data_IF_880599736059
#
_entry.id   IF_880599736059
#
_cell.length_a   1.000
_cell.length_b   1.000
_cell.length_c   1.000
_cell.angle_alpha   90.00
_cell.angle_beta   90.00
_cell.angle_gamma   90.00
#
_symmetry.space_group_name_H-M   'P 1'
#
loop_
_entity.id
_entity.type
_entity.pdbx_description
1 polymer ?
#
# COMPACT_ATOMS: atom_id res chain seq x y z
N UNK A 1 -4.78 25.16 -19.47
CA UNK A 1 -4.55 23.41 -20.52
C UNK A 1 -5.66 23.38 -19.92
N UNK A 2 -6.85 22.36 -20.43
CA UNK A 2 -7.97 21.54 -19.81
C UNK A 2 -7.58 20.67 -18.91
N UNK A 3 -9.09 20.68 -17.74
CA UNK A 3 -9.16 19.99 -16.89
C UNK A 3 -8.97 18.89 -16.92
N UNK A 4 -8.79 18.03 -18.27
CA UNK A 4 -8.70 16.80 -18.66
C UNK A 4 -6.85 16.19 -19.14
N UNK A 5 -6.79 17.26 -19.55
CA UNK A 5 -4.79 17.41 -19.96
C UNK A 5 -4.09 17.36 -18.94
N UNK A 6 -4.68 18.50 -18.11
CA UNK A 6 -4.24 18.53 -16.44
C UNK A 6 -4.14 16.99 -16.00
N UNK A 7 -5.12 16.42 -15.69
CA UNK A 7 -5.18 15.02 -14.86
C UNK A 7 -4.08 14.04 -15.82
N UNK A 8 -4.33 14.23 -16.99
CA UNK A 8 -3.79 13.00 -17.84
C UNK A 8 -1.55 13.74 -17.48
N UNK A 9 -1.66 14.86 -17.73
CA UNK A 9 -0.01 14.77 -17.68
C UNK A 9 0.24 14.53 -16.26
N UNK A 10 -0.29 15.33 -14.94
CA UNK A 10 0.07 14.65 -13.72
C UNK A 10 0.07 13.44 -13.04
N UNK A 11 -0.99 12.54 -13.72
CA UNK A 11 -0.77 10.97 -13.85
C UNK A 11 0.17 10.59 -14.60
N UNK A 12 0.62 10.89 -15.84
CA UNK A 12 1.81 10.71 -16.60
C UNK A 12 3.19 10.65 -15.49
N UNK A 13 3.02 11.89 -14.84
CA UNK A 13 4.37 12.47 -13.82
C UNK A 13 4.54 11.10 -12.39
N UNK A 14 3.30 10.50 -12.50
CA UNK A 14 2.90 9.93 -11.07
C UNK A 14 3.08 8.71 -11.92
N UNK A 15 2.73 7.81 -12.61
CA UNK A 15 3.14 6.76 -12.90
C UNK A 15 4.79 6.49 -13.35
N UNK A 16 5.24 7.12 -14.41
CA UNK A 16 6.71 7.49 -14.02
C UNK A 16 7.40 7.43 -13.53
N UNK A 17 7.26 8.27 -11.86
CA UNK A 17 7.83 8.82 -10.79
C UNK A 17 7.43 7.08 -9.46
N UNK A 18 6.79 6.85 -9.40
CA UNK A 18 5.92 5.83 -8.13
C UNK A 18 5.76 4.49 -8.95
N UNK A 19 5.75 4.39 -10.19
CA UNK A 19 5.34 2.98 -11.35
C UNK A 19 6.69 2.69 -11.77
N UNK A 20 7.60 3.59 -12.00
CA UNK A 20 8.59 2.81 -13.34
C UNK A 20 8.13 3.37 -14.46
N UNK A 21 6.89 4.29 -14.78
CA UNK A 21 6.40 4.37 -15.94
C UNK A 21 5.67 3.03 -16.76
N UNK A 22 5.67 2.02 -15.36
CA UNK A 22 4.66 0.84 -16.32
C UNK A 22 3.29 1.05 -15.30
N UNK A 23 2.21 1.51 -16.75
CA UNK A 23 0.96 1.73 -16.66
C UNK A 23 0.37 0.66 -16.43
N UNK A 24 0.76 -0.54 -16.21
CA UNK A 24 -0.25 -1.84 -16.36
C UNK A 24 0.26 -2.06 -14.24
N UNK A 25 1.23 -1.96 -13.71
CA UNK A 25 1.73 -2.16 -12.62
C UNK A 25 0.22 -0.78 -12.14
N UNK A 26 0.37 0.30 -12.22
CA UNK A 26 -0.46 1.49 -12.11
C UNK A 26 -2.14 0.60 -12.25
N UNK A 27 -2.14 0.47 -13.28
CA UNK A 27 -3.74 -0.06 -13.49
C UNK A 27 -4.48 -1.10 -12.62
N UNK A 28 -3.55 -1.98 -12.47
CA UNK A 28 -3.51 -3.11 -10.95
C UNK A 28 -3.81 -2.26 -10.04
N UNK A 29 -3.28 -1.35 -9.50
CA UNK A 29 -2.85 -0.91 -8.34
C UNK A 29 -4.21 0.40 -7.88
N UNK A 30 -4.52 0.35 -8.59
CA UNK A 30 -6.23 1.21 -8.82
C UNK A 30 -7.27 0.54 -9.20
N UNK A 31 -7.22 -0.89 -8.83
CA UNK A 31 -7.80 -1.76 -9.18
C UNK A 31 -8.86 -1.21 -10.64
N UNK A 32 -8.27 -1.15 -11.29
CA UNK A 32 -8.30 -0.92 -13.22
C UNK A 32 -7.78 -1.72 -14.02
N UNK A 33 -8.59 -2.05 -15.12
CA UNK A 33 -7.70 -2.74 -16.63
C UNK A 33 -6.47 -1.95 -16.88
N UNK A 34 -5.65 -2.65 -17.71
CA UNK A 34 -4.35 -1.65 -18.36
C UNK A 34 -5.06 -1.00 -19.40
N UNK A 35 -6.01 -1.70 -20.49
CA UNK A 35 -6.44 -0.99 -21.80
C UNK A 35 -7.42 0.72 -21.40
N UNK A 36 -8.13 0.57 -19.96
CA UNK A 36 -8.46 1.71 -19.95
C UNK A 36 -7.81 2.36 -19.10
N UNK A 37 -6.87 2.75 -18.93
CA UNK A 37 -5.52 3.37 -18.34
C UNK A 37 -4.70 4.08 -19.46
N UNK A 38 -4.56 3.03 -20.58
CA UNK A 38 -3.74 3.62 -21.75
C UNK A 38 -4.65 4.41 -22.54
N UNK A 39 -5.85 4.25 -22.99
CA UNK A 39 -6.90 4.97 -23.54
C UNK A 39 -7.05 6.84 -22.63
N UNK A 40 -6.64 6.79 -21.87
CA UNK A 40 -6.56 8.18 -20.93
C UNK A 40 -5.29 8.86 -21.84
N UNK A 41 -4.71 8.41 -22.31
CA UNK A 41 -3.27 8.51 -22.78
C UNK A 41 -3.38 9.11 -24.67
N UNK A 42 -3.96 8.16 -25.01
CA UNK A 42 -4.60 8.32 -26.60
C UNK A 42 -5.36 9.46 -26.88
N UNK A 43 -4.27 10.11 -28.14
CA UNK A 43 -4.75 11.15 -28.97
C UNK A 43 -5.98 11.62 -29.93
N UNK A 44 -7.18 10.04 -29.41
CA UNK A 44 -8.71 10.20 -30.15
C UNK A 44 -8.89 11.19 -29.88
N UNK A 45 -9.78 11.74 -31.00
CA UNK A 45 -10.92 13.23 -30.53
C UNK A 45 -12.07 12.63 -30.06
N UNK A 46 -12.23 11.41 -30.18
CA UNK A 46 -13.58 10.94 -29.53
C UNK A 46 -13.35 10.08 -27.98
N UNK A 47 -11.83 10.10 -27.56
CA UNK A 47 -11.87 9.11 -26.33
C UNK A 47 -12.09 10.42 -25.43
N UNK A 48 -13.74 10.08 -24.74
CA UNK A 48 -13.76 10.22 -23.10
C UNK A 48 -12.16 10.67 -22.33
N UNK A 49 -11.75 11.43 -21.91
CA UNK A 49 -10.49 11.77 -21.18
C UNK A 49 -11.04 11.38 -19.54
N UNK A 50 -9.62 11.76 -19.35
CA UNK A 50 -10.41 11.28 -17.15
C UNK A 50 -11.89 12.32 -16.91
N UNK A 51 -12.14 11.80 -16.88
CA UNK A 51 -13.77 12.07 -15.87
C UNK A 51 -13.21 12.22 -14.72
N UNK A 52 -14.11 13.05 -13.86
CA UNK A 52 -14.18 13.45 -12.54
C UNK A 52 -14.28 12.05 -11.52
N UNK A 53 -14.65 11.16 -11.77
CA UNK A 53 -15.12 10.03 -10.74
C UNK A 53 -13.92 9.37 -11.23
N UNK A 54 -13.18 9.03 -12.37
CA UNK A 54 -11.67 8.61 -11.95
C UNK A 54 -11.03 9.50 -11.47
N UNK A 55 -10.95 10.88 -12.12
CA UNK A 55 -9.56 11.77 -11.62
C UNK A 55 -9.65 11.03 -9.83
N UNK A 56 -10.86 11.32 -8.87
CA UNK A 56 -11.49 11.43 -7.64
C UNK A 56 -10.65 10.05 -6.66
N UNK A 57 -11.09 8.97 -7.86
CA UNK A 57 -11.24 7.42 -7.57
C UNK A 57 -9.31 7.58 -7.45
N UNK A 58 -8.43 7.59 -8.39
CA UNK A 58 -7.10 7.43 -8.09
C UNK A 58 -6.49 8.42 -7.17
N UNK A 59 -7.12 9.56 -7.24
CA UNK A 59 -6.29 10.90 -5.67
C UNK A 59 -6.81 9.60 -4.43
N UNK A 60 -7.74 9.26 -4.13
CA UNK A 60 -7.83 8.17 -3.32
C UNK A 60 -6.89 7.11 -3.08
N UNK A 61 -6.54 6.48 -4.01
CA UNK A 61 -5.94 5.28 -3.89
C UNK A 61 -4.20 5.77 -3.95
N UNK A 62 -4.25 6.65 -4.31
CA UNK A 62 -3.14 7.46 -3.92
C UNK A 62 -2.61 8.15 -2.91
N UNK A 63 -3.82 8.31 -1.96
CA UNK A 63 -3.61 9.37 -0.82
C UNK A 63 -3.58 10.52 -0.70
N UNK A 64 -3.79 10.93 -2.49
CA UNK A 64 -3.91 12.20 -2.73
C UNK A 64 -4.50 13.51 -2.31
N UNK A 65 -4.20 14.65 -2.13
CA UNK A 65 -5.43 15.72 -1.91
C UNK A 65 -5.89 15.91 -2.69
N UNK A 66 -7.96 15.78 -2.04
CA UNK A 66 -8.97 16.22 -3.40
C UNK A 66 -8.70 17.20 -4.35
N UNK A 67 -8.49 17.46 -5.59
CA UNK A 67 -8.69 18.11 -6.73
C UNK A 67 -7.34 18.16 -7.00
N UNK A 68 -5.94 17.48 -6.43
CA UNK A 68 -4.96 17.58 -6.31
C UNK A 68 -4.87 17.16 -7.82
N UNK A 69 -5.19 16.27 -8.62
CA UNK A 69 -5.54 16.07 -9.96
C UNK A 69 -5.84 17.28 -11.36
N UNK A 70 -6.36 18.24 -10.21
CA UNK A 70 -7.31 19.07 -10.92
C UNK A 70 -6.57 20.61 -11.43
N UNK A 71 -5.15 20.89 -10.43
CA UNK A 71 -4.48 21.62 -9.85
C UNK A 71 -3.41 21.72 -11.02
N UNK A 72 -3.32 22.84 -11.39
CA UNK A 72 -1.92 23.39 -12.58
C UNK A 72 -0.93 23.46 -11.15
N UNK A 73 -0.02 22.69 -11.22
CA UNK A 73 1.43 22.71 -10.83
C UNK A 73 2.35 21.98 -10.62
N UNK A 74 3.38 21.78 -10.34
CA UNK A 74 5.03 21.06 -10.07
C UNK A 74 4.74 19.74 -9.13
N UNK A 75 5.26 18.44 -9.69
CA UNK A 75 5.56 17.52 -8.78
C UNK A 75 6.36 17.37 -7.29
N UNK A 76 6.81 18.88 -7.30
CA UNK A 76 8.27 18.72 -6.44
C UNK A 76 7.44 18.86 -5.30
N UNK A 77 6.03 19.57 -4.79
CA UNK A 77 5.90 19.61 -3.30
C UNK A 77 4.89 18.15 -2.80
N UNK A 78 5.36 17.24 -3.71
CA UNK A 78 4.74 15.78 -2.95
C UNK A 78 5.64 14.64 -2.76
N UNK A 79 6.20 14.51 -1.93
CA UNK A 79 7.19 13.39 -1.34
C UNK A 79 6.48 12.15 -2.72
N UNK A 80 7.75 11.25 -2.70
CA UNK A 80 7.62 10.20 -3.27
C UNK A 80 6.59 8.88 -2.59
N UNK A 81 5.75 8.17 -3.44
CA UNK A 81 4.58 6.93 -2.96
C UNK A 81 4.86 6.46 -1.61
N UNK A 82 5.98 6.22 -1.57
CA UNK A 82 6.75 4.92 -0.67
C UNK A 82 6.67 5.83 0.74
N UNK A 83 7.40 7.10 0.34
CA UNK A 83 7.22 7.49 1.76
C UNK A 83 5.98 7.98 2.00
N UNK A 84 5.14 8.46 1.54
CA UNK A 84 3.52 8.94 1.62
C UNK A 84 2.87 7.61 2.63
N UNK A 85 2.91 6.48 1.71
CA UNK A 85 2.52 5.41 2.29
C UNK A 85 3.35 4.98 4.02
N UNK A 86 4.83 5.33 4.05
CA UNK A 86 5.44 5.04 5.32
C UNK A 86 4.81 5.96 6.22
N UNK A 87 4.38 7.11 6.06
CA UNK A 87 4.12 8.14 7.07
C UNK A 87 2.95 7.20 7.46
N UNK A 88 2.10 7.06 6.73
CA UNK A 88 0.66 6.80 6.83
C UNK A 88 0.84 5.44 7.41
N UNK A 89 1.70 4.07 7.14
CA UNK A 89 1.14 3.08 8.00
C UNK A 89 2.10 3.37 8.81
N UNK A 90 2.68 4.25 9.29
CA UNK A 90 3.56 4.29 11.17
C UNK A 90 2.44 5.04 11.91
N UNK A 91 1.29 5.63 11.02
CA UNK A 91 0.25 6.45 12.03
C UNK A 91 -1.08 5.40 12.31
N UNK A 92 -1.06 4.07 11.96
CA UNK A 92 -2.47 3.37 11.57
C UNK A 92 -1.80 2.05 12.70
N UNK A 93 -3.08 1.56 13.16
CA UNK A 93 -2.85 0.72 14.20
C UNK A 93 -2.43 -0.78 13.15
N UNK A 94 -2.25 -1.58 14.32
CA UNK A 94 -1.44 -2.86 13.78
C UNK A 94 -2.92 -3.57 12.76
N UNK A 95 -4.16 -3.31 13.62
CA UNK A 95 -5.12 -4.24 12.68
C UNK A 95 -5.52 -3.68 11.33
N UNK A 96 -5.14 -2.03 11.37
CA UNK A 96 -5.78 -1.59 9.80
C UNK A 96 -4.27 -1.84 8.71
N UNK A 97 -2.82 -1.85 9.76
CA UNK A 97 -1.78 -2.22 8.35
C UNK A 97 -2.13 -3.72 7.58
N UNK A 98 -2.48 -4.76 9.02
CA UNK A 98 -3.24 -5.78 8.31
C UNK A 98 -3.96 -6.09 7.54
N UNK A 99 -5.14 -5.54 7.89
CA UNK A 99 -5.98 -5.21 6.55
C UNK A 99 -5.71 -4.65 5.09
N UNK A 100 -5.00 -3.53 4.94
CA UNK A 100 -3.98 -3.08 4.04
C UNK A 100 -3.36 -4.22 4.04
N UNK A 101 -2.75 -4.94 4.29
CA UNK A 101 -1.82 -6.13 3.53
C UNK A 101 -2.65 -7.31 2.76
N UNK A 102 -4.31 -7.16 3.43
CA UNK A 102 -4.79 -8.79 2.88
C UNK A 102 -5.65 -8.04 1.75
N UNK A 103 -5.74 -6.83 1.50
CA UNK A 103 -6.25 -5.94 0.53
C UNK A 103 -5.20 -6.10 -0.62
N UNK A 104 -4.21 -5.44 -0.34
CA UNK A 104 -2.90 -5.79 -0.96
C UNK A 104 -2.96 -6.91 -1.68
N UNK A 105 -2.79 -7.88 -1.37
CA UNK A 105 -2.57 -9.44 -1.66
C UNK A 105 -3.84 -9.72 -2.60
N UNK A 106 -5.37 -9.35 -1.88
CA UNK A 106 -5.86 -9.80 -2.69
C UNK A 106 -5.93 -9.14 -4.26
N UNK A 107 -5.43 -7.95 -3.91
CA UNK A 107 -5.43 -6.77 -4.90
C UNK A 107 -4.12 -7.48 -6.35
N UNK A 108 -3.21 -7.93 -5.93
CA UNK A 108 -2.35 -8.20 -6.62
C UNK A 108 -2.51 -10.45 -6.79
N UNK A 109 -3.22 -10.80 -6.10
CA UNK A 109 -3.72 -12.34 -6.86
C UNK A 109 -4.93 -11.97 -8.01
N UNK A 110 -5.85 -10.78 -7.91
CA UNK A 110 -6.62 -10.44 -9.21
C UNK A 110 -5.82 -10.05 -10.21
N UNK A 111 -5.10 -9.37 -10.17
CA UNK A 111 -4.08 -9.32 -11.05
C UNK A 111 -3.14 -9.93 -11.81
N UNK A 112 -3.05 -10.98 -10.97
CA UNK A 112 -2.12 -12.32 -11.66
C UNK A 112 -0.96 -11.86 -11.45
N UNK A 113 -0.09 -11.13 -10.96
CA UNK A 113 0.95 -10.45 -9.95
C UNK A 113 1.71 -11.53 -9.31
N UNK A 114 0.49 -12.29 -8.58
CA UNK A 114 0.98 -13.00 -7.52
C UNK A 114 0.89 -14.70 -7.22
N UNK A 115 2.32 -15.39 -7.45
CA UNK A 115 2.67 -16.72 -7.96
C UNK A 115 1.82 -17.36 -6.66
N UNK A 116 1.70 -18.88 -6.80
CA UNK A 116 1.28 -19.81 -5.73
C UNK A 116 2.74 -20.15 -4.91
N UNK A 117 3.87 -19.91 -6.00
CA UNK A 117 5.13 -20.37 -4.78
C UNK A 117 5.03 -19.15 -4.16
N UNK A 118 4.78 -17.73 -4.47
CA UNK A 118 4.99 -16.78 -4.06
C UNK A 118 4.35 -16.62 -2.53
N UNK A 119 2.91 -17.17 -2.55
CA UNK A 119 1.81 -17.48 -1.49
C UNK A 119 2.68 -18.21 -0.53
N UNK A 120 3.00 -19.91 -0.99
CA UNK A 120 3.51 -20.53 0.26
C UNK A 120 4.33 -19.98 1.14
N UNK A 121 5.34 -19.37 0.07
CA UNK A 121 6.44 -18.59 0.93
C UNK A 121 6.26 -17.42 2.02
N UNK A 122 5.11 -16.79 1.56
CA UNK A 122 4.44 -15.96 2.75
C UNK A 122 3.85 -16.64 3.98
N UNK A 123 3.26 -17.60 3.74
CA UNK A 123 2.79 -18.72 4.58
C UNK A 123 4.00 -19.22 6.03
N UNK A 124 4.87 -19.67 4.88
CA UNK A 124 6.09 -20.07 5.68
C UNK A 124 6.88 -18.81 6.48
N UNK A 125 6.83 -17.62 6.40
CA UNK A 125 7.32 -16.89 7.00
C UNK A 125 6.24 -16.47 8.01
N UNK A 126 5.05 -16.43 7.68
CA UNK A 126 4.36 -16.26 8.78
C UNK A 126 3.91 -17.47 10.07
N UNK A 127 4.50 -18.84 9.49
CA UNK A 127 4.45 -19.72 10.44
C UNK A 127 5.88 -19.50 11.45
N UNK A 128 7.33 -19.53 10.29
CA UNK A 128 8.44 -19.08 11.24
C UNK A 128 8.21 -17.95 12.31
N UNK A 129 7.82 -16.93 12.01
CA UNK A 129 7.45 -15.58 12.86
C UNK A 129 6.97 -16.09 14.04
N UNK A 130 5.72 -16.78 14.15
CA UNK A 130 5.07 -17.51 14.91
C UNK A 130 5.54 -18.56 16.02
N UNK A 131 6.35 -19.10 15.31
CA UNK A 131 6.82 -19.95 16.23
C UNK A 131 8.51 -18.98 17.25
N UNK A 132 8.87 -18.37 16.73
CA UNK A 132 10.16 -17.43 17.12
C UNK A 132 8.93 -16.49 18.53
N UNK A 133 8.55 -16.01 17.89
CA UNK A 133 7.29 -15.71 18.72
C UNK A 133 7.21 -16.82 20.40
N UNK A 134 6.45 -17.93 19.96
CA UNK A 134 6.61 -18.61 20.94
C UNK A 134 8.13 -19.33 21.33
N UNK A 135 8.65 -19.36 21.59
CA UNK A 135 9.91 -19.49 21.81
C UNK A 135 10.50 -18.35 22.62
N UNK A 136 10.25 -17.25 22.09
CA UNK A 136 11.04 -15.80 23.36
C UNK A 136 10.03 -16.17 24.74
N UNK A 137 8.68 -16.43 24.65
CA UNK A 137 7.73 -16.60 25.61
C UNK A 137 8.49 -17.72 26.48
N UNK A 138 8.73 -18.61 26.18
CA UNK A 138 9.25 -20.08 26.80
C UNK A 138 10.70 -19.91 27.31
N UNK A 139 11.50 -19.03 26.81
CA UNK A 139 12.96 -18.77 27.31
C UNK A 139 12.54 -17.84 28.40
N UNK A 140 11.72 -17.16 29.00
CA UNK A 140 11.71 -16.12 30.40
C UNK A 140 12.01 -17.14 31.42
N UNK A 141 13.24 -16.62 31.96
CA UNK A 141 13.65 -16.99 33.15
C UNK A 141 12.87 -17.36 34.40
N UNK A 142 12.45 -18.45 34.93
CA UNK A 142 11.30 -18.55 36.01
C UNK A 142 11.61 -18.32 37.10
N UNK A 143 11.69 -17.06 37.77
CA UNK A 143 11.41 -16.44 39.07
C UNK A 143 11.46 -17.29 40.04
N UNK A 144 13.11 -18.08 40.85
CA UNK A 144 13.07 -18.88 41.72
C UNK A 144 12.28 -18.39 42.74
N UNK A 145 11.51 -18.84 43.71
CA UNK A 145 11.03 -19.04 44.97
C UNK A 145 11.86 -18.26 45.73
N UNK A 146 11.45 -17.25 46.93
CA UNK A 146 12.11 -17.03 47.46
C UNK A 146 12.15 -17.42 48.79
N UNK A 147 13.86 -18.68 48.77
CA UNK A 147 13.59 -19.58 50.32
C UNK A 147 13.99 -18.25 51.12
N UNK A 148 12.94 -17.59 51.71
CA UNK A 148 12.54 -17.50 52.83
C UNK A 148 12.01 -17.59 53.46
N UNK A 149 11.87 -18.71 54.36
CA UNK A 149 10.89 -19.46 55.70
C UNK A 149 11.50 -19.23 56.89
N UNK A 150 10.94 -18.72 57.85
CA UNK A 150 10.59 -18.99 59.19
C UNK A 150 11.88 -18.68 60.28
N UNK A 151 11.37 -18.13 61.41
CA UNK A 151 11.86 -18.22 62.74
C UNK A 151 12.57 -16.50 63.04
N UNK A 152 11.98 -16.23 64.13
CA UNK A 152 11.13 -16.34 65.08
C UNK A 152 9.86 -15.45 65.67
N UNK A 153 9.16 -16.19 65.87
CA UNK A 153 8.30 -15.28 66.72
C UNK A 153 8.59 -15.29 68.27
N UNK A 154 8.05 -14.24 68.75
CA UNK A 154 8.21 -14.07 70.93
C UNK A 154 9.35 -14.42 71.47
#
# INVERSE_FOLDING_TARGET
MNTTEIRRYKLGLLIARDFDGNVARFAEFIDRRPPQIYRLFSDAPSGRGMGESLARHIENCLGLQRYWLDEEGDMDTLPPLRERVAEYEVSLSEQALLQLLIDDLHRAMRGKSLSRKSLICLRSMVDALSQDLSRVIDNQPLALPNPEQDEQDD
#
